data_IF_246763465638
#
_entry.id   IF_246763465638
#
_cell.length_a   1.000
_cell.length_b   1.000
_cell.length_c   1.000
_cell.angle_alpha   90.00
_cell.angle_beta   90.00
_cell.angle_gamma   90.00
#
_symmetry.space_group_name_H-M   'P 1'
#
loop_
_entity.id
_entity.type
_entity.pdbx_description
1 polymer ?
#
# COMPACT_ATOMS: atom_id res chain seq x y z
N UNK A 1 33.57 30.79 40.71
CA UNK A 1 34.74 32.29 39.60
C UNK A 1 33.31 31.24 38.63
N UNK A 2 32.08 31.81 38.31
CA UNK A 2 31.83 32.70 37.33
C UNK A 2 30.13 33.04 38.21
N UNK A 3 30.20 33.67 39.43
CA UNK A 3 28.69 34.27 39.78
C UNK A 3 28.71 35.71 39.83
N UNK A 4 29.05 36.51 38.95
CA UNK A 4 29.05 38.10 38.71
C UNK A 4 29.23 38.11 37.35
N UNK A 5 27.97 38.83 36.44
CA UNK A 5 27.73 39.24 35.49
C UNK A 5 26.34 39.45 35.48
N UNK A 6 25.18 39.64 35.81
CA UNK A 6 24.21 40.53 36.34
C UNK A 6 24.52 41.93 37.30
N UNK A 7 24.76 42.82 36.27
CA UNK A 7 24.81 43.99 37.55
C UNK A 7 25.54 44.80 36.28
N UNK A 8 24.77 46.37 35.98
CA UNK A 8 25.42 46.98 34.99
C UNK A 8 24.74 46.59 33.58
N UNK A 9 23.55 46.77 33.21
CA UNK A 9 23.12 48.67 33.10
C UNK A 9 21.26 48.17 32.68
N UNK A 10 20.89 48.87 34.25
CA UNK A 10 19.55 49.20 34.65
C UNK A 10 19.47 50.20 35.15
N UNK A 11 19.54 51.90 34.80
CA UNK A 11 19.49 52.98 34.95
C UNK A 11 20.44 53.64 34.68
N UNK A 12 20.28 54.04 33.68
CA UNK A 12 20.05 55.81 32.76
C UNK A 12 18.30 56.08 32.20
N UNK A 13 17.82 56.44 33.29
CA UNK A 13 17.24 57.96 33.13
C UNK A 13 15.98 57.87 31.52
N UNK A 14 14.88 57.56 31.84
CA UNK A 14 14.19 58.66 32.78
C UNK A 14 14.28 60.09 32.29
N UNK A 15 13.43 60.46 30.79
CA UNK A 15 13.39 61.70 31.10
C UNK A 15 13.37 61.65 28.88
N UNK A 16 12.20 62.58 28.82
CA UNK A 16 11.03 63.43 27.91
C UNK A 16 10.10 62.14 27.52
N UNK A 17 8.31 62.62 27.45
CA UNK A 17 8.19 64.06 27.92
C UNK A 17 6.96 64.76 27.03
N UNK A 18 5.74 64.65 27.18
CA UNK A 18 4.94 65.25 26.39
C UNK A 18 4.07 64.94 25.31
N UNK A 19 3.05 65.03 24.90
CA UNK A 19 1.70 65.76 25.08
C UNK A 19 0.78 65.16 24.21
N UNK A 20 -0.49 64.91 24.78
CA UNK A 20 -2.05 65.60 24.60
C UNK A 20 -2.28 65.96 22.87
N UNK A 21 -3.70 65.48 22.28
CA UNK A 21 -4.91 65.89 22.91
C UNK A 21 -5.58 64.73 22.15
N UNK A 22 -6.80 64.61 22.61
CA UNK A 22 -8.33 65.58 22.74
C UNK A 22 -9.04 65.20 21.63
N UNK A 23 -10.14 64.42 21.46
CA UNK A 23 -11.37 64.31 21.72
C UNK A 23 -12.55 63.34 21.68
N UNK A 24 -13.31 63.04 22.50
CA UNK A 24 -14.92 63.56 23.03
C UNK A 24 -15.73 62.99 22.09
N UNK A 25 -17.10 62.25 22.56
CA UNK A 25 -17.59 61.61 23.52
C UNK A 25 -18.53 60.61 23.07
N UNK A 26 -19.21 59.72 23.34
CA UNK A 26 -19.84 59.64 24.14
C UNK A 26 -20.52 58.28 24.73
N UNK A 27 -20.69 57.68 26.47
CA UNK A 27 -20.70 56.36 26.77
C UNK A 27 -22.13 56.33 26.63
N UNK A 28 -22.38 54.95 27.02
CA UNK A 28 -23.34 54.36 28.24
C UNK A 28 -22.73 53.37 28.72
N UNK A 29 -22.72 52.84 29.69
CA UNK A 29 -22.25 52.42 31.24
C UNK A 29 -23.03 51.43 31.85
N UNK A 30 -22.09 50.24 32.03
CA UNK A 30 -21.90 49.33 32.83
C UNK A 30 -23.32 48.48 33.43
N UNK A 31 -22.84 47.23 33.76
CA UNK A 31 -22.22 46.62 34.75
C UNK A 31 -21.09 45.37 34.21
N UNK A 32 -19.84 45.54 35.24
CA UNK A 32 -18.78 44.78 35.42
C UNK A 32 -19.16 43.28 36.12
N UNK A 33 -18.11 42.16 36.29
CA UNK A 33 -17.44 41.28 36.77
C UNK A 33 -16.24 41.16 36.16
N UNK A 34 -15.36 41.02 37.14
CA UNK A 34 -13.61 40.87 36.98
C UNK A 34 -13.15 39.54 37.03
N UNK A 35 -12.55 39.14 36.30
CA UNK A 35 -11.65 38.19 36.27
C UNK A 35 -11.75 37.29 37.40
N UNK A 36 -11.21 36.11 36.55
CA UNK A 36 -10.36 35.18 37.70
C UNK A 36 -9.64 34.54 36.42
N UNK A 37 -8.11 34.32 36.99
CA UNK A 37 -7.25 33.55 36.28
C UNK A 37 -7.59 32.21 36.11
N UNK A 38 -7.76 31.26 34.82
CA UNK A 38 -8.33 30.14 35.19
C UNK A 38 -7.49 29.63 33.94
N UNK A 39 -6.11 29.03 33.55
CA UNK A 39 -5.95 28.40 32.46
C UNK A 39 -6.90 27.64 31.76
N UNK A 40 -7.06 28.03 30.50
CA UNK A 40 -8.35 27.35 30.06
C UNK A 40 -7.64 26.40 28.64
N UNK A 41 -6.92 25.59 28.91
CA UNK A 41 -6.98 24.59 27.61
C UNK A 41 -8.05 23.75 27.28
N UNK A 42 -8.30 24.18 26.02
CA UNK A 42 -9.33 23.75 25.12
C UNK A 42 -9.13 24.07 23.75
N UNK A 43 -8.81 22.45 23.41
CA UNK A 43 -8.43 21.62 22.15
C UNK A 43 -10.04 21.66 21.86
N UNK A 44 -11.14 22.81 21.37
CA UNK A 44 -12.47 22.68 20.98
C UNK A 44 -12.38 22.54 20.00
N UNK A 45 -12.98 21.25 19.49
CA UNK A 45 -13.43 20.26 18.37
C UNK A 45 -14.79 21.41 17.53
N UNK A 46 -14.67 22.45 17.09
CA UNK A 46 -15.85 22.77 16.11
C UNK A 46 -16.71 21.80 15.16
N UNK A 47 -17.61 21.24 15.81
CA UNK A 47 -18.45 20.41 15.43
C UNK A 47 -19.21 21.52 14.17
N UNK A 48 -19.33 20.65 13.02
CA UNK A 48 -20.18 21.51 11.58
C UNK A 48 -20.61 20.21 11.03
N UNK A 49 -22.25 20.31 11.37
CA UNK A 49 -23.17 19.49 10.06
C UNK A 49 -23.26 19.90 9.38
N UNK A 50 -22.98 18.98 7.82
CA UNK A 50 -22.67 19.41 6.64
C UNK A 50 -24.11 18.95 5.90
N UNK A 51 -24.98 20.52 5.61
CA UNK A 51 -26.32 20.38 5.30
C UNK A 51 -26.73 20.75 3.39
N UNK A 52 -25.25 21.02 2.79
CA UNK A 52 -24.83 21.71 1.47
C UNK A 52 -23.82 21.85 1.16
N UNK A 53 -23.38 22.56 0.33
CA UNK A 53 -21.73 22.92 0.29
C UNK A 53 -21.15 24.22 1.44
N UNK A 54 -19.91 24.24 2.08
CA UNK A 54 -19.36 25.11 2.64
C UNK A 54 -17.85 25.19 2.35
N UNK A 55 -17.23 25.57 3.18
CA UNK A 55 -15.94 25.51 3.04
C UNK A 55 -15.32 26.13 4.88
N UNK A 56 -14.21 25.71 4.81
CA UNK A 56 -13.49 25.91 6.00
C UNK A 56 -11.63 26.07 5.67
N UNK A 57 -11.52 27.20 6.44
CA UNK A 57 -9.97 27.52 5.87
C UNK A 57 -9.46 28.59 7.30
N UNK A 58 -7.60 28.77 7.34
CA UNK A 58 -6.96 29.19 8.43
C UNK A 58 -7.64 30.30 8.15
N UNK A 59 -7.52 31.00 9.62
CA UNK A 59 -7.78 32.51 10.04
C UNK A 59 -7.26 33.18 8.86
N UNK A 60 -7.86 34.18 8.64
CA UNK A 60 -7.47 35.63 8.03
C UNK A 60 -6.96 34.79 6.40
N UNK A 61 -7.80 33.77 5.98
CA UNK A 61 -7.71 33.34 4.45
C UNK A 61 -8.05 34.76 3.23
N UNK A 62 -6.94 34.96 2.30
CA UNK A 62 -5.96 34.38 2.22
C UNK A 62 -4.74 34.95 2.32
N UNK A 63 -5.06 35.97 3.68
CA UNK A 63 -3.45 36.47 4.09
C UNK A 63 -2.98 35.40 5.01
N UNK A 64 -1.81 35.84 5.77
CA UNK A 64 -0.88 35.17 6.37
C UNK A 64 -1.60 34.66 7.70
N UNK A 65 -1.91 33.57 7.88
CA UNK A 65 -2.43 32.67 9.54
C UNK A 65 -1.86 32.99 10.46
N UNK A 66 -2.29 32.96 11.61
CA UNK A 66 -1.83 32.84 13.33
C UNK A 66 -0.95 32.19 13.48
N UNK A 67 -0.09 32.57 13.88
CA UNK A 67 1.16 31.52 14.98
C UNK A 67 0.50 30.79 16.34
N UNK A 68 0.79 29.64 16.28
CA UNK A 68 0.94 29.17 17.76
C UNK A 68 -1.08 28.83 17.94
N UNK A 69 -1.87 28.21 16.80
CA UNK A 69 -2.65 27.56 16.61
C UNK A 69 -3.85 26.10 16.43
N UNK A 70 -4.05 25.44 16.80
CA UNK A 70 -4.53 24.44 16.76
C UNK A 70 -6.09 24.27 16.89
N UNK A 71 -6.31 24.79 15.59
CA UNK A 71 -7.61 23.90 15.20
C UNK A 71 -8.11 22.83 14.56
N UNK A 72 -9.90 22.55 15.10
CA UNK A 72 -10.09 20.97 14.58
C UNK A 72 -11.57 21.26 14.34
N UNK A 73 -11.87 21.00 13.09
CA UNK A 73 -12.95 20.74 12.87
C UNK A 73 -13.65 19.11 12.53
N UNK A 74 -15.18 18.93 13.06
CA UNK A 74 -15.50 17.70 12.49
C UNK A 74 -16.69 18.02 11.68
N UNK A 75 -16.84 17.21 10.70
CA UNK A 75 -17.62 17.90 9.78
C UNK A 75 -18.50 16.57 9.53
N UNK A 76 -20.02 16.32 9.50
CA UNK A 76 -20.76 15.24 9.87
C UNK A 76 -22.01 15.58 9.06
N UNK A 77 -22.39 14.74 8.46
CA UNK A 77 -23.06 14.63 6.65
C UNK A 77 -24.28 13.88 7.68
N UNK A 78 -25.76 14.48 7.18
CA UNK A 78 -27.29 13.50 7.68
C UNK A 78 -26.93 12.28 6.86
N UNK A 79 -27.33 11.13 7.44
CA UNK A 79 -27.85 9.86 6.95
C UNK A 79 -26.45 9.14 6.29
N UNK A 80 -26.47 8.58 5.10
CA UNK A 80 -25.81 7.75 4.15
C UNK A 80 -25.15 8.75 3.47
N UNK A 81 -24.56 9.87 3.43
CA UNK A 81 -24.11 10.89 2.94
C UNK A 81 -22.42 10.40 3.27
N UNK A 82 -21.86 11.34 1.54
CA UNK A 82 -20.29 11.31 2.08
C UNK A 82 -19.79 13.15 1.68
N UNK A 83 -18.75 12.86 2.02
CA UNK A 83 -18.27 14.38 2.58
C UNK A 83 -17.34 14.73 1.51
N UNK A 84 -17.23 15.48 0.22
CA UNK A 84 -16.18 15.86 -0.90
C UNK A 84 -15.42 17.02 -0.19
N UNK A 85 -13.94 16.77 -0.25
CA UNK A 85 -13.34 17.88 -0.22
C UNK A 85 -12.60 18.30 -1.61
N UNK A 86 -12.20 19.62 -1.62
CA UNK A 86 -11.26 20.07 -2.55
C UNK A 86 -10.95 21.47 -2.24
N UNK A 87 -9.49 21.45 -2.01
CA UNK A 87 -8.48 22.44 -1.78
C UNK A 87 -8.70 23.59 -2.77
N UNK A 88 -8.39 24.48 -2.11
CA UNK A 88 -8.54 25.99 -3.39
C UNK A 88 -7.41 26.23 -3.62
N UNK A 89 -7.13 26.61 -4.84
CA UNK A 89 -5.57 26.99 -5.73
C UNK A 89 -4.71 27.41 -4.83
N UNK A 90 -5.32 28.18 -4.27
CA UNK A 90 -4.40 29.22 -2.92
C UNK A 90 -4.32 28.34 -2.01
N UNK A 91 -3.25 27.59 -2.13
CA UNK A 91 -2.53 26.60 -0.87
C UNK A 91 -1.43 26.86 -0.45
N UNK A 92 -0.74 27.12 0.71
CA UNK A 92 0.54 27.54 0.97
C UNK A 92 0.40 27.62 2.30
N UNK A 93 1.24 26.55 2.96
CA UNK A 93 1.95 26.84 4.62
C UNK A 93 3.34 26.77 4.30
N UNK A 94 3.64 26.43 5.49
CA UNK A 94 5.52 26.66 6.02
C UNK A 94 5.59 25.20 5.31
N UNK A 95 6.96 25.39 4.10
CA UNK A 95 8.06 24.18 3.80
C UNK A 95 8.00 23.38 4.76
N UNK A 96 7.80 21.92 4.12
CA UNK A 96 8.44 20.36 4.78
C UNK A 96 9.63 20.38 5.22
N UNK A 97 9.93 19.98 6.21
CA UNK A 97 11.17 19.68 6.51
C UNK A 97 11.64 18.22 6.51
N UNK A 98 12.92 17.62 5.29
CA UNK A 98 13.24 16.40 4.99
C UNK A 98 11.90 15.60 3.96
N UNK A 99 10.95 16.61 3.78
CA UNK A 99 9.96 15.96 3.03
C UNK A 99 9.05 15.56 3.60
N UNK A 100 8.85 16.05 5.04
CA UNK A 100 8.01 16.06 6.06
C UNK A 100 7.46 17.30 6.75
N UNK A 101 5.99 17.39 7.16
CA UNK A 101 4.60 18.53 6.88
C UNK A 101 5.07 18.23 8.85
N UNK A 102 6.36 19.05 9.46
CA UNK A 102 6.10 18.87 11.19
C UNK A 102 5.87 20.04 11.58
N UNK A 103 5.99 21.07 11.04
CA UNK A 103 6.07 22.68 11.63
C UNK A 103 4.40 22.73 11.27
N UNK A 104 4.51 23.44 10.42
CA UNK A 104 2.74 23.89 10.14
C UNK A 104 2.22 22.69 9.43
N UNK A 105 0.95 22.49 9.51
CA UNK A 105 0.25 21.51 8.69
C UNK A 105 -1.34 21.32 8.72
N UNK A 106 -2.20 20.91 8.17
CA UNK A 106 -3.33 20.67 7.73
C UNK A 106 -3.55 19.22 7.46
N UNK A 107 -4.54 18.28 8.47
CA UNK A 107 -4.51 16.98 8.49
C UNK A 107 -5.86 17.15 8.02
N UNK A 108 -6.26 15.41 7.57
CA UNK A 108 -7.17 15.28 7.36
C UNK A 108 -7.94 13.31 7.61
N UNK A 109 -8.65 13.28 8.34
CA UNK A 109 -8.90 11.84 9.00
C UNK A 109 -10.43 11.93 8.89
N UNK A 110 -10.70 10.76 8.29
CA UNK A 110 -12.24 10.53 8.49
C UNK A 110 -12.06 8.92 9.15
N UNK A 111 -13.24 9.52 10.41
CA UNK A 111 -13.37 8.76 11.21
C UNK A 111 -14.30 8.01 11.06
N UNK A 112 -15.08 7.08 10.05
CA UNK A 112 -15.58 6.31 9.92
C UNK A 112 -14.51 5.26 9.90
N UNK A 113 -13.66 5.55 8.87
CA UNK A 113 -12.60 3.97 9.08
C UNK A 113 -10.95 3.92 10.08
N UNK A 114 -11.33 5.27 11.03
CA UNK A 114 -9.77 5.51 11.37
C UNK A 114 -8.45 5.82 10.50
N UNK A 115 -8.64 6.62 9.31
CA UNK A 115 -7.45 6.56 8.69
C UNK A 115 -7.45 8.06 8.53
N UNK A 116 -6.21 8.22 8.39
CA UNK A 116 -5.39 9.60 8.07
C UNK A 116 -5.16 9.58 6.33
N UNK A 117 -6.21 10.55 5.40
CA UNK A 117 -6.41 10.55 4.49
C UNK A 117 -4.98 11.27 3.65
N UNK A 118 -4.71 12.51 4.86
CA UNK A 118 -3.32 13.31 4.49
C UNK A 118 -2.90 14.08 5.36
N UNK A 119 -1.98 14.42 5.44
CA UNK A 119 -1.61 16.10 6.06
C UNK A 119 -0.44 16.61 4.92
N UNK A 120 -0.88 18.30 4.82
CA UNK A 120 -0.03 18.67 3.72
C UNK A 120 0.47 20.01 4.46
N UNK A 121 1.43 20.55 3.98
CA UNK A 121 2.02 21.34 4.09
C UNK A 121 3.27 22.56 3.00
N UNK A 122 3.39 23.71 2.61
CA UNK A 122 4.26 24.19 1.72
C UNK A 122 3.59 24.78 0.76
N UNK A 123 3.76 25.04 -0.60
CA UNK A 123 3.58 25.87 -1.55
C UNK A 123 3.52 25.44 -3.00
N UNK A 124 4.13 24.02 -3.44
CA UNK A 124 5.02 23.58 -3.98
C UNK A 124 3.74 23.23 -5.15
N UNK A 125 2.29 22.69 -4.74
CA UNK A 125 1.87 21.40 -5.59
C UNK A 125 0.32 21.90 -3.99
N UNK A 126 -0.81 22.18 -4.53
CA UNK A 126 -2.15 22.49 -4.41
C UNK A 126 -2.37 20.65 -4.00
N UNK A 127 -2.78 20.37 -2.78
CA UNK A 127 -3.33 18.94 -2.21
C UNK A 127 -5.07 18.88 -3.00
N UNK A 128 -4.53 17.49 -3.34
CA UNK A 128 -5.53 16.72 -4.62
C UNK A 128 -6.66 16.74 -3.78
N UNK A 129 -8.51 16.77 -3.67
CA UNK A 129 -9.66 16.28 -3.60
C UNK A 129 -9.77 15.52 -2.95
N UNK A 130 -10.07 15.38 -1.64
CA UNK A 130 -10.30 13.69 -1.02
C UNK A 130 -12.06 13.60 -1.03
N UNK A 131 -12.30 12.17 -0.92
CA UNK A 131 -13.97 12.16 -0.73
C UNK A 131 -13.77 10.86 0.38
N UNK A 132 -14.56 11.06 1.50
CA UNK A 132 -14.90 10.38 2.95
C UNK A 132 -15.44 8.89 2.03
N UNK A 133 -15.07 7.88 3.46
CA UNK A 133 -15.54 6.84 2.72
C UNK A 133 -17.61 6.76 3.67
N UNK A 134 -17.36 7.34 4.85
CA UNK A 134 -18.64 7.58 5.88
C UNK A 134 -18.87 8.63 6.11
N UNK A 135 -19.89 9.07 6.77
CA UNK A 135 -20.69 10.68 6.81
C UNK A 135 -19.47 11.35 8.19
N UNK A 136 -18.13 11.23 8.57
CA UNK A 136 -17.57 12.12 9.40
C UNK A 136 -16.25 12.58 9.08
N UNK A 137 -15.72 13.23 8.82
CA UNK A 137 -14.17 13.94 8.46
C UNK A 137 -14.35 14.99 9.88
N UNK A 138 -12.64 14.82 9.89
CA UNK A 138 -12.15 15.56 11.04
C UNK A 138 -10.96 16.11 10.31
N UNK A 139 -10.74 17.35 10.21
CA UNK A 139 -9.46 18.80 9.61
C UNK A 139 -9.12 19.51 11.09
N UNK A 140 -7.98 18.82 10.77
CA UNK A 140 -6.69 19.91 11.70
C UNK A 140 -5.84 20.50 10.96
N UNK A 141 -6.09 21.95 11.96
CA UNK A 141 -5.08 22.88 11.30
C UNK A 141 -3.79 23.10 12.73
N UNK A 142 -2.90 22.73 12.30
CA UNK A 142 -1.93 23.08 13.52
C UNK A 142 -0.72 24.34 12.67
N UNK A 143 -0.22 25.17 13.53
CA UNK A 143 0.89 26.03 13.72
C UNK A 143 1.41 26.17 14.70
N UNK A 144 2.79 26.51 14.34
CA UNK A 144 3.86 26.79 15.71
C UNK A 144 4.52 28.17 15.31
N UNK A 145 5.06 28.35 16.60
CA UNK A 145 5.51 29.64 16.56
C UNK A 145 6.37 30.64 15.95
N UNK A 146 6.50 30.15 14.73
CA UNK A 146 7.38 30.22 13.66
C UNK A 146 7.35 30.67 12.31
N UNK A 147 7.71 31.28 11.57
CA UNK A 147 7.70 31.12 9.96
C UNK A 147 6.18 30.52 9.41
N UNK A 148 5.04 31.59 9.71
CA UNK A 148 3.62 31.40 9.12
C UNK A 148 3.79 32.06 7.63
N UNK A 149 2.82 30.96 6.72
CA UNK A 149 3.21 31.16 5.29
C UNK A 149 1.47 31.76 5.03
N UNK A 150 1.84 33.10 3.85
CA UNK A 150 0.62 32.92 2.54
C UNK A 150 0.63 31.88 1.46
N UNK A 151 -0.75 31.81 1.15
CA UNK A 151 -1.78 32.35 1.76
C UNK A 151 -2.83 31.48 2.42
N UNK A 152 -2.14 31.04 3.39
CA UNK A 152 -2.85 29.50 4.41
C UNK A 152 -3.49 28.66 3.52
N UNK A 153 -4.83 28.21 3.61
CA UNK A 153 -5.62 26.89 2.87
C UNK A 153 -7.19 27.52 3.43
N UNK A 154 -7.70 27.12 2.18
CA UNK A 154 -8.99 26.62 2.08
C UNK A 154 -9.69 25.62 1.51
N UNK A 155 -10.28 24.60 2.22
CA UNK A 155 -11.02 23.56 1.86
C UNK A 155 -12.53 23.42 2.06
N UNK A 156 -13.16 23.67 0.73
CA UNK A 156 -14.05 23.17 -0.01
C UNK A 156 -14.99 22.05 0.44
N UNK A 157 -16.30 22.29 0.94
CA UNK A 157 -16.16 20.77 1.53
C UNK A 157 -18.14 20.98 0.76
N UNK A 158 -18.82 19.13 0.32
CA UNK A 158 -19.92 19.62 -0.16
C UNK A 158 -20.50 18.05 0.01
N UNK A 159 -21.62 17.73 0.09
CA UNK A 159 -22.67 16.44 -0.04
C UNK A 159 -22.48 16.10 -0.83
N UNK A 160 -21.96 14.62 -0.90
CA UNK A 160 -21.87 13.35 -2.31
C UNK A 160 -23.66 12.98 -1.24
N UNK A 161 -24.61 12.14 -2.07
CA UNK A 161 -25.33 11.07 -1.71
C UNK A 161 -24.41 9.84 -1.63
N UNK A 162 -24.80 9.24 -0.47
CA UNK A 162 -23.57 8.02 -0.24
C UNK A 162 -24.32 7.35 -1.75
N UNK A 163 -23.11 7.01 -2.24
CA UNK A 163 -23.38 5.68 -3.18
C UNK A 163 -23.42 4.51 -2.36
N UNK A 164 -24.81 4.25 -2.40
CA UNK A 164 -24.45 2.40 -2.07
C UNK A 164 -23.51 2.53 -3.38
N UNK A 165 -22.65 1.89 -2.16
CA UNK A 165 -21.29 1.29 -3.39
C UNK A 165 -21.93 0.07 -4.46
N UNK A 166 -22.24 0.14 -4.98
CA UNK A 166 -22.05 -0.17 -6.34
C UNK A 166 -20.69 0.70 -7.00
N UNK A 167 -19.40 0.19 -7.39
CA UNK A 167 -18.27 0.70 -7.36
C UNK A 167 -18.47 0.63 -8.86
N UNK A 168 -18.05 1.85 -9.54
CA UNK A 168 -17.79 1.95 -10.85
C UNK A 168 -16.94 1.09 -11.17
N UNK A 169 -16.87 -0.59 -10.71
CA UNK A 169 -15.90 -1.39 -11.54
C UNK A 169 -17.29 -2.78 -12.47
N UNK A 170 -17.01 -2.24 -13.71
CA UNK A 170 -17.74 -3.30 -14.66
C UNK A 170 -18.73 -4.53 -14.23
N UNK A 171 -19.93 -3.87 -13.10
CA UNK A 171 -20.58 -4.85 -12.64
C UNK A 171 -20.07 -6.34 -12.26
N UNK A 172 -18.97 -6.39 -10.99
CA UNK A 172 -18.55 -7.38 -10.98
C UNK A 172 -19.68 -8.33 -9.73
N UNK A 173 -20.22 -8.83 -9.87
CA UNK A 173 -21.14 -9.21 -9.25
C UNK A 173 -19.97 -10.13 -8.35
N UNK A 174 -20.77 -9.98 -6.97
CA UNK A 174 -20.16 -10.49 -5.83
C UNK A 174 -19.75 -12.28 -6.29
N UNK A 175 -18.35 -12.60 -5.78
CA UNK A 175 -17.35 -13.59 -6.68
C UNK A 175 -18.48 -14.68 -6.31
N UNK A 176 -18.90 -15.19 -5.74
CA UNK A 176 -20.24 -15.84 -5.05
C UNK A 176 -21.47 -15.93 -5.80
N UNK A 177 -21.87 -15.18 -6.72
CA UNK A 177 -22.57 -14.83 -7.39
C UNK A 177 -22.29 -14.74 -9.13
N UNK A 178 -21.06 -14.78 -9.43
CA UNK A 178 -20.15 -14.93 -10.94
C UNK A 178 -20.56 -16.03 -11.24
N UNK A 179 -20.34 -15.98 -12.83
CA UNK A 179 -20.63 -17.23 -13.57
C UNK A 179 -19.39 -18.35 -12.75
N UNK A 180 -19.75 -19.72 -12.83
CA UNK A 180 -18.55 -20.75 -12.04
C UNK A 180 -17.12 -20.67 -13.26
N UNK A 181 -17.42 -20.23 -14.33
CA UNK A 181 -15.98 -19.74 -15.16
C UNK A 181 -14.85 -19.02 -14.21
N UNK A 182 -15.36 -17.70 -14.30
CA UNK A 182 -14.98 -16.74 -13.96
C UNK A 182 -14.52 -16.30 -12.78
N UNK A 183 -15.36 -17.24 -11.54
CA UNK A 183 -15.00 -17.70 -10.27
C UNK A 183 -13.95 -18.58 -9.88
N UNK A 184 -14.22 -19.77 -11.14
CA UNK A 184 -12.66 -20.65 -11.07
C UNK A 184 -11.27 -19.93 -11.65
N UNK A 185 -11.37 -19.21 -12.44
CA UNK A 185 -9.80 -17.83 -12.85
C UNK A 185 -10.00 -17.51 -11.65
N UNK A 186 -10.61 -16.02 -10.86
CA UNK A 186 -10.24 -15.92 -10.05
C UNK A 186 -9.58 -16.52 -9.09
N UNK A 187 -10.24 -17.68 -8.56
CA UNK A 187 -9.71 -18.64 -7.61
C UNK A 187 -8.63 -19.69 -7.76
N UNK A 188 -8.03 -19.52 -8.98
CA UNK A 188 -7.11 -20.14 -9.91
C UNK A 188 -5.43 -19.19 -9.64
N UNK A 189 -5.61 -17.81 -9.08
CA UNK A 189 -4.36 -17.41 -8.98
C UNK A 189 -4.03 -17.10 -7.33
N UNK A 190 -5.17 -17.23 -6.19
CA UNK A 190 -5.23 -17.58 -5.09
C UNK A 190 -4.00 -18.80 -4.38
N UNK A 191 -3.87 -19.01 -3.22
CA UNK A 191 -2.51 -19.64 -2.98
C UNK A 191 -3.12 -20.07 -1.72
N UNK A 192 -3.47 -19.60 -0.79
CA UNK A 192 -3.98 -20.25 0.13
C UNK A 192 -5.71 -20.11 0.42
N UNK A 193 -6.25 -21.54 1.02
CA UNK A 193 -7.81 -21.68 1.64
C UNK A 193 -7.77 -20.60 2.02
N UNK A 194 -7.25 -19.58 2.89
CA UNK A 194 -7.94 -18.59 3.85
C UNK A 194 -7.84 -17.18 2.29
N UNK A 195 -7.52 -17.22 1.77
CA UNK A 195 -7.41 -16.28 0.58
C UNK A 195 -8.74 -16.60 -0.01
N UNK A 196 -8.73 -17.84 -0.37
CA UNK A 196 -9.98 -17.88 -1.06
C UNK A 196 -11.80 -17.92 -0.07
N UNK A 197 -11.34 -17.99 1.22
CA UNK A 197 -12.41 -17.97 1.85
C UNK A 197 -12.82 -16.47 2.44
N UNK A 198 -11.66 -15.58 2.44
CA UNK A 198 -11.55 -13.85 2.17
C UNK A 198 -12.42 -13.68 0.65
N UNK A 199 -11.66 -14.21 -0.20
CA UNK A 199 -12.28 -13.38 -1.60
C UNK A 199 -13.82 -13.93 -2.12
N UNK A 200 -14.20 -14.99 -1.44
CA UNK A 200 -16.14 -15.46 -1.36
C UNK A 200 -16.68 -14.66 -0.69
N UNK A 201 -16.61 -14.70 0.59
CA UNK A 201 -17.35 -14.04 1.92
C UNK A 201 -16.30 -13.24 2.92
N UNK A 202 -15.50 -11.97 2.61
CA UNK A 202 -14.90 -11.22 3.30
C UNK A 202 -15.54 -10.66 4.41
N UNK A 203 -16.62 -11.04 4.62
CA UNK A 203 -17.40 -10.47 5.84
C UNK A 203 -17.14 -11.78 7.07
N UNK A 204 -17.59 -12.81 6.45
CA UNK A 204 -17.63 -13.99 7.49
C UNK A 204 -16.49 -15.24 7.26
N UNK A 205 -15.50 -15.41 6.77
CA UNK A 205 -14.85 -16.50 6.20
C UNK A 205 -13.85 -16.58 7.61
N UNK A 206 -14.05 -15.84 8.41
CA UNK A 206 -13.50 -16.47 9.84
C UNK A 206 -14.38 -17.74 10.17
N UNK A 207 -15.88 -17.44 10.17
CA UNK A 207 -16.70 -18.41 10.73
C UNK A 207 -17.04 -19.83 9.36
N UNK A 208 -17.04 -19.33 8.64
CA UNK A 208 -16.50 -19.90 7.78
C UNK A 208 -15.12 -20.99 7.80
N UNK A 209 -14.59 -21.08 7.86
CA UNK A 209 -12.92 -21.79 8.66
C UNK A 209 -13.31 -22.07 9.79
N UNK A 210 -13.40 -21.55 10.60
CA UNK A 210 -14.45 -22.25 11.98
C UNK A 210 -14.69 -23.46 11.46
N UNK A 211 -16.06 -23.65 10.55
CA UNK A 211 -16.99 -24.54 10.44
C UNK A 211 -16.13 -25.40 9.46
N UNK A 212 -15.30 -25.13 8.63
CA UNK A 212 -14.88 -26.27 8.06
C UNK A 212 -14.20 -27.25 8.45
N UNK A 213 -13.33 -26.39 9.63
CA UNK A 213 -12.62 -27.71 10.57
C UNK A 213 -13.36 -28.18 11.53
N UNK A 214 -14.37 -27.89 11.79
CA UNK A 214 -15.55 -28.64 12.86
C UNK A 214 -15.59 -30.06 12.20
N UNK A 215 -15.12 -30.74 13.45
CA UNK A 215 -15.56 -32.07 12.98
C UNK A 215 -17.15 -32.65 12.59
N UNK A 216 -17.35 -32.95 12.03
CA UNK A 216 -19.36 -33.41 11.39
C UNK A 216 -18.96 -34.70 12.05
N UNK A 217 -19.60 -34.87 13.16
CA UNK A 217 -20.17 -36.23 13.63
C UNK A 217 -21.20 -36.94 13.46
N UNK A 218 -21.56 -36.75 12.01
CA UNK A 218 -23.08 -37.43 11.38
C UNK A 218 -22.92 -38.27 10.68
N UNK A 219 -22.54 -39.52 11.04
CA UNK A 219 -23.53 -40.66 9.55
C UNK A 219 -22.14 -41.09 8.90
N UNK A 220 -21.11 -41.76 9.06
CA UNK A 220 -20.57 -42.73 8.33
C UNK A 220 -20.93 -44.06 9.10
N UNK A 221 -21.88 -45.12 8.04
CA UNK A 221 -21.62 -46.00 8.68
C UNK A 221 -20.67 -47.19 8.56
N UNK A 222 -20.78 -48.00 9.74
CA UNK A 222 -19.38 -49.47 9.68
C UNK A 222 -18.75 -49.89 8.36
N UNK A 223 -18.20 -49.53 7.67
CA UNK A 223 -17.99 -50.18 6.83
C UNK A 223 -16.57 -50.01 5.72
N UNK A 224 -15.26 -50.09 5.82
CA UNK A 224 -14.28 -49.90 4.90
C UNK A 224 -13.28 -48.78 6.16
N UNK A 225 -12.76 -48.98 7.53
CA UNK A 225 -11.76 -48.24 8.41
C UNK A 225 -10.41 -49.17 7.66
N UNK A 226 -9.86 -48.46 6.38
CA UNK A 226 -8.65 -48.88 6.05
C UNK A 226 -8.12 -47.83 7.09
N UNK A 227 -7.08 -48.18 7.60
CA UNK A 227 -6.22 -47.37 8.46
C UNK A 227 -5.89 -45.74 8.42
N UNK A 228 -6.70 -44.91 9.20
CA UNK A 228 -7.00 -43.75 8.83
C UNK A 228 -6.06 -43.15 10.27
N UNK A 229 -4.74 -43.05 9.84
CA UNK A 229 -3.95 -41.93 10.64
C UNK A 229 -4.24 -41.09 9.13
N UNK A 230 -4.95 -40.02 9.27
CA UNK A 230 -4.75 -38.89 10.79
C UNK A 230 -6.10 -38.00 10.60
N UNK A 231 -6.43 -37.60 11.83
CA UNK A 231 -7.65 -37.10 12.09
C UNK A 231 -7.86 -35.60 12.19
N UNK A 232 -6.67 -35.09 11.07
CA UNK A 232 -7.17 -33.66 10.65
C UNK A 232 -7.54 -33.89 9.17
N UNK A 233 -8.83 -33.04 8.14
CA UNK A 233 -8.54 -32.59 7.37
C UNK A 233 -7.59 -32.49 6.06
N UNK A 234 -7.82 -33.00 5.15
CA UNK A 234 -6.78 -32.61 4.15
C UNK A 234 -5.95 -31.34 4.34
N UNK A 235 -5.20 -31.09 4.30
CA UNK A 235 -4.67 -29.86 3.79
C UNK A 235 -4.75 -29.17 2.57
N UNK A 236 -5.59 -28.50 2.02
CA UNK A 236 -5.77 -28.16 0.59
C UNK A 236 -4.74 -27.53 0.33
N UNK A 237 -3.78 -26.53 1.31
CA UNK A 237 -2.12 -25.75 1.30
C UNK A 237 -1.20 -26.82 0.75
N UNK A 238 -1.42 -27.76 1.41
CA UNK A 238 -0.45 -28.78 0.65
C UNK A 238 -0.53 -29.24 -0.36
N UNK A 239 -1.62 -29.59 -0.68
CA UNK A 239 -2.11 -30.18 -2.03
C UNK A 239 -1.80 -29.55 -2.91
N UNK A 240 -2.12 -28.30 -3.14
CA UNK A 240 -1.36 -27.31 -4.12
C UNK A 240 -0.43 -27.19 -4.13
N UNK A 241 0.47 -27.15 -3.09
CA UNK A 241 2.13 -26.87 -3.39
C UNK A 241 2.41 -28.26 -4.02
N UNK A 242 2.11 -29.30 -3.27
CA UNK A 242 2.18 -30.84 -4.10
C UNK A 242 1.92 -30.95 -5.33
N UNK A 243 0.84 -30.25 -5.94
CA UNK A 243 0.63 -30.32 -7.68
C UNK A 243 1.18 -28.72 -8.37
N UNK A 244 1.63 -27.78 -7.97
CA UNK A 244 2.43 -26.92 -8.37
C UNK A 244 4.33 -27.33 -8.01
N UNK A 245 5.29 -27.34 -7.20
CA UNK A 245 5.86 -28.74 -7.39
C UNK A 245 6.47 -29.65 -8.19
N UNK A 246 4.82 -30.57 -8.50
CA UNK A 246 5.33 -31.71 -9.65
C UNK A 246 4.72 -31.12 -11.11
N UNK A 247 3.87 -29.93 -11.05
CA UNK A 247 3.90 -29.09 -12.41
C UNK A 247 4.65 -28.55 -13.13
N UNK A 248 4.95 -28.16 -14.18
CA UNK A 248 5.54 -27.05 -15.37
C UNK A 248 6.11 -26.32 -14.57
N UNK A 249 7.30 -26.56 -14.52
CA UNK A 249 8.31 -25.87 -13.34
C UNK A 249 10.10 -25.79 -13.65
N UNK A 250 11.58 -25.18 -13.39
CA UNK A 250 12.45 -25.31 -13.73
C UNK A 250 13.38 -26.30 -12.70
N UNK A 251 13.28 -27.09 -14.04
CA UNK A 251 14.59 -28.35 -13.25
C UNK A 251 15.69 -28.88 -13.61
N UNK A 252 16.13 -29.48 -12.56
CA UNK A 252 17.62 -29.66 -13.04
C UNK A 252 18.16 -30.81 -13.72
N UNK A 253 18.43 -30.33 -14.91
CA UNK A 253 18.86 -31.54 -16.23
C UNK A 253 19.98 -31.74 -16.49
N UNK A 254 20.77 -32.65 -16.57
CA UNK A 254 22.28 -33.24 -17.15
C UNK A 254 22.31 -32.96 -18.55
N UNK A 255 23.08 -32.08 -18.88
CA UNK A 255 23.18 -32.25 -20.18
C UNK A 255 24.86 -32.07 -20.46
N UNK A 256 25.02 -32.74 -21.89
CA UNK A 256 26.21 -32.92 -22.60
C UNK A 256 27.00 -31.51 -23.07
N UNK A 257 28.34 -31.16 -22.39
CA UNK A 257 28.75 -30.11 -23.14
C UNK A 257 29.34 -30.33 -24.31
N UNK A 258 29.36 -31.65 -24.91
CA UNK A 258 29.42 -31.91 -26.13
C UNK A 258 28.56 -31.26 -26.99
N UNK A 259 27.27 -31.90 -26.96
CA UNK A 259 26.12 -32.31 -28.01
C UNK A 259 25.56 -30.51 -27.61
N UNK A 260 25.38 -29.78 -26.28
CA UNK A 260 25.25 -28.26 -26.41
C UNK A 260 26.12 -27.25 -27.02
N UNK A 261 26.79 -27.77 -26.58
CA UNK A 261 27.95 -26.58 -27.48
C UNK A 261 28.60 -27.22 -28.97
N UNK A 262 27.93 -28.16 -30.32
CA UNK A 262 28.17 -28.69 -30.81
C UNK A 262 29.57 -28.93 -31.26
N UNK A 263 30.61 -29.42 -30.18
CA UNK A 263 31.67 -29.34 -30.78
C UNK A 263 32.42 -30.87 -30.76
N UNK A 264 32.64 -31.19 -32.08
CA UNK A 264 33.51 -32.65 -31.96
C UNK A 264 34.90 -33.05 -31.37
N UNK A 265 35.74 -31.80 -31.73
CA UNK A 265 37.10 -31.69 -31.41
C UNK A 265 37.87 -31.60 -30.27
N UNK A 266 36.82 -31.62 -29.08
CA UNK A 266 37.30 -30.76 -28.11
C UNK A 266 36.23 -31.92 -27.17
N UNK A 267 37.48 -32.18 -25.57
CA UNK A 267 37.05 -33.26 -24.93
C UNK A 267 36.72 -31.65 -23.54
N UNK A 268 35.63 -31.81 -23.17
CA UNK A 268 35.49 -31.48 -21.60
C UNK A 268 35.02 -31.86 -20.31
N UNK A 269 35.78 -31.71 -19.47
CA UNK A 269 36.04 -32.27 -17.88
C UNK A 269 35.22 -31.14 -16.87
N UNK A 270 34.27 -31.52 -16.38
CA UNK A 270 33.18 -32.90 -16.04
C UNK A 270 32.91 -32.62 -17.66
N UNK A 271 32.17 -33.80 -18.38
CA UNK A 271 31.24 -33.90 -19.41
C UNK A 271 30.02 -33.51 -19.63
N UNK A 272 29.51 -33.54 -18.72
CA UNK A 272 28.26 -33.19 -18.29
C UNK A 272 27.66 -31.91 -17.17
N UNK A 273 26.90 -31.25 -17.59
CA UNK A 273 26.56 -30.23 -15.99
C UNK A 273 25.35 -29.94 -15.79
N UNK A 274 24.98 -29.66 -14.87
CA UNK A 274 23.35 -29.74 -14.38
C UNK A 274 22.87 -27.88 -14.83
N UNK A 275 21.91 -28.12 -15.62
CA UNK A 275 21.07 -27.12 -16.00
C UNK A 275 19.57 -26.86 -15.54
N UNK A 276 19.12 -25.67 -15.73
CA UNK A 276 17.61 -25.72 -14.98
C UNK A 276 17.04 -25.64 -16.73
N UNK A 277 15.68 -26.73 -16.72
CA UNK A 277 15.11 -26.70 -18.14
C UNK A 277 14.19 -26.83 -17.55
N UNK A 278 12.61 -26.52 -18.27
CA UNK A 278 11.28 -26.94 -18.04
C UNK A 278 10.87 -28.14 -18.13
N UNK A 279 10.06 -28.53 -17.07
CA UNK A 279 9.70 -29.62 -17.37
C UNK A 279 8.85 -30.05 -16.00
N UNK A 280 8.04 -31.60 -16.38
CA UNK A 280 6.46 -31.56 -15.93
C UNK A 280 5.72 -31.29 -16.55
N UNK A 281 4.02 -31.70 -16.16
CA UNK A 281 2.82 -31.46 -17.02
C UNK A 281 2.32 -30.36 -16.64
N UNK A 282 1.42 -30.18 -17.57
CA UNK A 282 0.72 -28.93 -17.63
C UNK A 282 -0.52 -29.35 -16.66
N UNK A 283 -0.64 -28.96 -15.86
CA UNK A 283 -1.56 -29.25 -14.88
C UNK A 283 -2.87 -28.18 -14.40
N UNK A 284 -3.83 -28.19 -14.33
CA UNK A 284 -4.70 -27.28 -14.33
C UNK A 284 -5.28 -26.00 -15.46
N UNK A 285 -5.38 -26.68 -16.38
CA UNK A 285 -6.17 -25.69 -17.57
C UNK A 285 -7.29 -25.98 -17.65
N UNK A 286 -7.76 -24.77 -18.03
CA UNK A 286 -9.73 -24.65 -17.90
C UNK A 286 -10.32 -26.45 -19.24
N UNK A 287 -9.33 -26.26 -20.33
CA UNK A 287 -9.83 -27.04 -21.83
C UNK A 287 -8.95 -27.55 -22.28
N UNK A 288 -8.70 -28.68 -22.37
CA UNK A 288 -8.12 -29.30 -23.43
C UNK A 288 -6.61 -29.52 -22.97
N UNK A 289 -5.86 -30.06 -21.62
CA UNK A 289 -5.03 -29.83 -20.59
C UNK A 289 -3.52 -31.17 -21.91
N UNK A 290 -4.37 -31.92 -22.96
CA UNK A 290 -3.50 -32.90 -23.13
C UNK A 290 -2.59 -32.77 -24.46
N UNK A 291 -3.31 -31.13 -25.47
CA UNK A 291 -2.38 -30.20 -26.17
C UNK A 291 -1.35 -29.07 -25.40
N UNK A 292 -1.42 -29.17 -24.25
CA UNK A 292 -0.47 -28.65 -23.76
C UNK A 292 1.22 -28.80 -23.53
N UNK A 293 1.84 -27.67 -23.53
CA UNK A 293 3.75 -27.84 -23.28
C UNK A 293 3.92 -27.53 -22.62
N UNK A 294 4.94 -27.54 -21.63
CA UNK A 294 5.54 -27.19 -20.51
C UNK A 294 6.78 -26.03 -21.32
N UNK A 295 6.85 -25.27 -21.41
CA UNK A 295 7.91 -24.47 -22.43
C UNK A 295 8.85 -22.98 -21.37
N UNK A 296 10.00 -23.23 -21.71
CA UNK A 296 10.38 -21.89 -21.25
C UNK A 296 9.90 -20.26 -21.33
N UNK A 297 9.58 -19.70 -20.13
CA UNK A 297 9.00 -17.98 -20.50
C UNK A 297 10.36 -16.95 -20.59
N UNK A 298 10.83 -17.52 -19.63
CA UNK A 298 12.00 -16.76 -19.77
C UNK A 298 13.60 -17.39 -19.49
N UNK A 299 14.34 -17.68 -20.04
CA UNK A 299 16.00 -17.79 -20.71
C UNK A 299 17.01 -16.82 -20.10
N UNK A 300 18.13 -17.67 -19.83
CA UNK A 300 19.03 -17.00 -19.54
C UNK A 300 20.44 -17.80 -19.80
N UNK A 301 21.79 -16.81 -20.63
CA UNK A 301 22.98 -17.67 -20.26
C UNK A 301 23.78 -17.87 -19.36
N UNK A 302 24.15 -18.82 -18.51
CA UNK A 302 25.12 -18.90 -17.20
C UNK A 302 26.56 -19.81 -18.00
N UNK A 303 27.08 -18.71 -17.67
CA UNK A 303 28.78 -19.11 -17.69
C UNK A 303 29.60 -20.14 -16.95
N UNK A 304 29.81 -21.68 -17.17
CA UNK A 304 29.95 -22.46 -16.12
C UNK A 304 31.95 -22.77 -16.85
N UNK A 305 33.05 -22.83 -15.74
CA UNK A 305 34.21 -22.81 -15.70
C UNK A 305 34.47 -23.98 -15.74
N UNK A 306 35.13 -24.77 -17.18
CA UNK A 306 35.27 -26.45 -17.69
C UNK A 306 36.65 -26.34 -18.17
N UNK A 307 37.17 -27.26 -18.01
CA UNK A 307 38.63 -27.95 -18.35
C UNK A 307 38.38 -28.48 -19.97
N UNK A 308 39.13 -27.66 -20.57
CA UNK A 308 39.04 -27.99 -21.95
C UNK A 308 40.72 -28.58 -22.86
N UNK A 309 40.44 -30.04 -23.47
CA UNK A 309 41.15 -30.46 -23.89
C UNK A 309 40.75 -31.11 -25.71
N UNK A 310 41.82 -30.29 -26.01
CA UNK A 310 42.34 -30.36 -28.00
C UNK A 310 43.50 -30.82 -28.31
N UNK A 311 43.38 -31.63 -29.54
CA UNK A 311 44.49 -32.04 -29.90
C UNK A 311 45.12 -31.35 -30.51
N UNK A 312 46.93 -30.95 -29.82
CA UNK A 312 47.58 -30.69 -30.78
C UNK A 312 47.55 -30.64 -32.00
N UNK A 313 47.61 -29.16 -32.78
CA UNK A 313 47.73 -29.47 -34.28
C UNK A 313 49.56 -30.06 -34.70
N UNK A 314 49.96 -30.92 -35.04
CA UNK A 314 50.95 -31.88 -35.77
C UNK A 314 51.48 -33.02 -34.41
N UNK A 315 50.26 -33.58 -33.72
CA UNK A 315 51.19 -35.31 -33.14
C UNK A 315 51.86 -35.07 -32.39
N UNK A 316 51.61 -34.71 -30.89
CA UNK A 316 51.87 -35.47 -29.86
C UNK A 316 51.12 -35.09 -28.73
N UNK A 317 49.81 -35.36 -27.73
CA UNK A 317 49.58 -34.74 -26.76
C UNK A 317 48.39 -33.80 -26.77
N UNK A 318 47.55 -33.35 -25.46
CA UNK A 318 46.09 -32.84 -25.55
C UNK A 318 46.52 -31.21 -24.99
N UNK A 319 46.21 -30.48 -25.60
CA UNK A 319 46.36 -29.07 -24.68
C UNK A 319 45.37 -28.83 -23.74
N UNK A 320 45.84 -28.46 -22.58
CA UNK A 320 44.71 -28.55 -21.53
C UNK A 320 44.41 -26.93 -21.47
N UNK A 321 43.14 -26.25 -21.21
CA UNK A 321 43.13 -24.67 -20.83
C UNK A 321 41.24 -24.71 -19.70
N UNK A 322 41.67 -24.39 -18.78
CA UNK A 322 40.56 -23.25 -18.57
C UNK A 322 39.29 -22.82 -19.78
N UNK A 323 37.89 -22.87 -19.26
CA UNK A 323 36.96 -22.36 -20.38
C UNK A 323 35.96 -22.08 -20.17
N UNK A 324 35.41 -20.68 -19.97
CA UNK A 324 33.85 -20.40 -19.52
C UNK A 324 32.78 -20.89 -20.43
N UNK A 325 32.30 -21.48 -20.45
CA UNK A 325 31.24 -22.45 -21.67
C UNK A 325 29.80 -21.39 -21.69
N UNK A 326 28.92 -20.89 -22.02
CA UNK A 326 27.69 -20.45 -21.61
C UNK A 326 26.90 -21.62 -21.89
N UNK A 327 26.10 -21.74 -21.07
CA UNK A 327 24.76 -23.00 -20.92
C UNK A 327 23.51 -22.03 -20.99
N UNK A 328 22.38 -22.50 -21.48
CA UNK A 328 20.98 -22.02 -21.34
C UNK A 328 20.33 -22.93 -20.38
N UNK A 329 19.88 -21.56 -19.74
CA UNK A 329 19.09 -21.88 -18.24
C UNK A 329 17.41 -21.73 -18.63
N UNK A 330 17.02 -22.41 -18.52
CA UNK A 330 15.26 -21.68 -17.85
C UNK A 330 14.70 -21.37 -16.48
N UNK A 331 14.59 -19.82 -16.73
CA UNK A 331 14.95 -19.24 -15.32
C UNK A 331 12.96 -19.33 -15.00
N UNK A 332 12.67 -19.69 -15.75
CA UNK A 332 10.71 -19.27 -15.65
C UNK A 332 9.96 -20.28 -16.63
N UNK A 333 9.02 -21.13 -16.26
CA UNK A 333 8.22 -22.35 -17.39
C UNK A 333 6.81 -21.57 -17.48
N UNK A 334 6.31 -21.66 -18.64
CA UNK A 334 4.60 -21.79 -18.40
C UNK A 334 4.32 -22.67 -19.10
N UNK A 335 2.86 -22.91 -19.08
CA UNK A 335 2.08 -24.27 -20.10
C UNK A 335 1.58 -22.91 -21.50
N UNK A 336 1.99 -23.67 -22.21
CA UNK A 336 1.51 -23.19 -23.37
C UNK A 336 0.24 -24.28 -23.98
N UNK A 337 -1.04 -24.35 -24.00
CA UNK A 337 -2.18 -24.99 -24.73
C UNK A 337 -2.44 -24.13 -26.20
N UNK A 338 -2.79 -25.54 -26.80
CA UNK A 338 -2.82 -25.16 -28.29
C UNK A 338 -4.64 -24.83 -28.11
N UNK A 339 -4.85 -23.63 -28.12
CA UNK A 339 -6.80 -23.62 -27.90
C UNK A 339 -6.54 -21.89 -29.23
N UNK A 340 -7.27 -22.28 -30.85
CA UNK A 340 -7.49 -21.64 -31.64
C UNK A 340 -7.47 -20.28 -31.28
N UNK A 341 -7.32 -19.03 -32.07
CA UNK A 341 -7.70 -18.22 -32.48
C UNK A 341 -8.66 -18.38 -33.47
N UNK A 342 -9.76 -18.02 -33.10
CA UNK A 342 -10.66 -17.69 -33.80
C UNK A 342 -12.33 -17.49 -32.94
#
# INVERSE_FOLDING_TARGET
>A
MILLLLFLLASLLQQYGSEAESSHVSKIHLPSVKEQNGVQDSHQEKIITVSGEGMVHSPDFPNIYPRDIALTWRLVAPGDMRIQLTFDERFGLEDPEDGICKYDFVEVEDLTEQTVLGRWCGSQSVPTGHTSKGGQIRIRFISDEYFPSDPGFCIHYSLLPGSASVPEVPAVLPPALQGIEELSEAVAELSTVEEVMKYLEPERWQVDMEELYKPTWQVLGKSFLHNRKTRAGADLNLLREEVRLYSCTPRNFSVSLREELKRTDAIFWPSCLLVKRCGGNCACCSHRCYDCQCVPARVTNKYHEVLLLKHRSGGRGLQKSMTDVPLEHHEECACVCKDDWD
#
